data_IF_959887139371
#
_entry.id   IF_959887139371
#
_cell.length_a   1.000
_cell.length_b   1.000
_cell.length_c   1.000
_cell.angle_alpha   90.00
_cell.angle_beta   90.00
_cell.angle_gamma   90.00
#
_symmetry.space_group_name_H-M   'P 1'
#
loop_
_entity.id
_entity.type
_entity.pdbx_description
1 polymer ?
#
# COMPACT_ATOMS: atom_id res chain seq x y z
N UNK A 1 42.10 4.51 19.27
CA UNK A 1 40.92 4.66 19.42
C UNK A 1 39.36 4.04 18.64
N UNK A 2 38.86 3.35 19.22
CA UNK A 2 37.89 2.20 18.28
C UNK A 2 36.89 3.83 18.57
N UNK A 3 36.44 3.89 16.95
CA UNK A 3 34.94 4.92 17.24
C UNK A 3 34.03 4.16 17.98
N UNK A 4 33.14 4.89 18.59
CA UNK A 4 32.20 4.12 19.48
C UNK A 4 30.83 3.86 18.36
N UNK A 5 30.53 2.72 18.86
CA UNK A 5 29.68 1.92 18.27
C UNK A 5 28.17 2.78 18.33
N UNK A 6 28.59 3.21 17.00
CA UNK A 6 26.67 4.11 17.01
C UNK A 6 25.11 2.68 16.88
N UNK A 7 25.28 2.43 18.11
CA UNK A 7 23.51 1.47 17.85
C UNK A 7 22.78 2.39 18.21
N UNK A 8 22.06 3.34 16.40
CA UNK A 8 20.80 3.60 16.25
C UNK A 8 19.47 2.80 16.34
N UNK A 9 18.92 3.12 17.58
CA UNK A 9 17.25 1.67 17.95
C UNK A 9 17.14 2.06 17.27
N UNK A 10 16.14 0.48 16.78
CA UNK A 10 15.10 0.36 16.12
C UNK A 10 14.18 1.20 16.26
N UNK A 11 14.09 1.87 17.35
CA UNK A 11 12.89 3.06 17.72
C UNK A 11 13.40 4.50 17.08
N UNK A 12 14.28 4.88 16.73
CA UNK A 12 14.73 5.93 16.11
C UNK A 12 14.34 6.50 14.97
N UNK A 13 13.94 5.27 14.09
CA UNK A 13 13.67 5.11 12.44
C UNK A 13 12.18 5.57 12.20
N UNK A 14 12.40 7.09 12.19
CA UNK A 14 10.64 7.38 11.68
C UNK A 14 10.90 7.37 10.15
N UNK A 15 9.85 6.42 10.06
CA UNK A 15 9.57 6.12 8.29
C UNK A 15 8.52 7.38 7.73
N UNK A 16 8.23 8.28 8.41
CA UNK A 16 7.12 9.74 7.40
C UNK A 16 8.40 10.32 6.52
N UNK A 17 9.94 10.47 7.32
CA UNK A 17 10.68 11.22 7.24
C UNK A 17 11.15 11.02 5.48
N UNK A 18 10.38 12.36 5.25
CA UNK A 18 10.55 12.34 3.56
C UNK A 18 9.55 11.68 2.52
N UNK A 19 8.27 10.70 3.37
CA UNK A 19 7.82 10.15 2.36
C UNK A 19 7.07 11.59 1.72
N UNK A 20 6.36 12.89 2.51
CA UNK A 20 5.98 13.92 1.66
C UNK A 20 6.82 14.47 0.91
N UNK A 21 6.62 15.66 0.38
CA UNK A 21 7.55 16.46 -0.51
C UNK A 21 8.43 15.81 -1.94
N UNK A 22 9.71 16.25 -2.07
CA UNK A 22 10.48 15.49 -3.03
C UNK A 22 11.38 14.34 -2.65
N UNK A 23 10.62 14.00 -1.47
CA UNK A 23 11.75 12.78 -1.17
C UNK A 23 10.61 11.56 -1.51
N UNK A 24 9.27 11.33 -1.19
CA UNK A 24 8.52 10.36 -2.34
C UNK A 24 9.50 8.68 -1.14
N UNK A 25 9.68 8.81 -0.42
CA UNK A 25 10.32 7.33 0.38
C UNK A 25 8.69 7.22 0.90
N UNK A 26 8.96 5.46 1.67
CA UNK A 26 8.00 4.67 1.71
C UNK A 26 7.88 4.70 3.57
N UNK A 27 6.25 4.72 3.82
CA UNK A 27 6.15 4.44 5.09
C UNK A 27 5.78 3.48 5.40
N UNK A 28 5.46 2.20 4.35
CA UNK A 28 5.02 0.85 4.88
C UNK A 28 6.13 0.18 4.74
N UNK A 29 5.63 -1.56 5.26
CA UNK A 29 7.10 -2.46 5.96
C UNK A 29 7.66 -2.91 4.57
N UNK A 30 8.77 -3.05 4.78
CA UNK A 30 9.68 -4.05 3.84
C UNK A 30 10.80 -4.29 4.33
N UNK A 31 11.68 -5.91 4.09
CA UNK A 31 12.76 -6.06 4.62
C UNK A 31 13.92 -5.22 3.56
N UNK A 32 15.31 -5.36 4.18
CA UNK A 32 16.23 -4.92 3.19
C UNK A 32 16.11 -5.33 2.19
N UNK A 33 16.00 -4.81 0.86
CA UNK A 33 16.04 -5.75 -0.21
C UNK A 33 14.97 -7.11 -0.79
N UNK A 34 14.09 -6.43 -0.02
CA UNK A 34 12.67 -7.21 0.09
C UNK A 34 12.07 -6.81 -1.33
N UNK A 35 11.64 -7.83 -2.22
CA UNK A 35 11.21 -7.93 -3.24
C UNK A 35 9.40 -7.47 -3.39
N UNK A 36 8.84 -7.79 -2.11
CA UNK A 36 7.37 -6.45 -1.59
C UNK A 36 7.88 -5.59 -0.95
N UNK A 37 7.04 -4.52 -0.98
CA UNK A 37 6.61 -3.14 -0.87
C UNK A 37 5.85 -3.00 -0.38
N UNK A 38 4.80 -3.86 0.65
CA UNK A 38 3.64 -3.56 0.81
C UNK A 38 3.09 -2.00 1.67
N UNK A 39 2.35 -1.01 1.22
CA UNK A 39 2.10 0.08 1.71
C UNK A 39 0.45 0.80 1.36
N UNK A 40 0.29 1.78 1.88
CA UNK A 40 -0.83 2.31 1.45
C UNK A 40 -0.85 3.42 0.38
N UNK A 41 -1.91 3.60 -0.18
CA UNK A 41 -2.22 3.96 -1.45
C UNK A 41 -2.82 5.10 -1.25
N UNK A 42 -2.72 6.21 -2.08
CA UNK A 42 -3.82 7.19 -1.70
C UNK A 42 -4.78 7.50 -2.76
N UNK A 43 -6.02 7.83 -2.60
CA UNK A 43 -6.59 8.76 -3.93
C UNK A 43 -5.80 9.19 -5.69
N UNK A 44 -6.28 8.65 -6.27
CA UNK A 44 -5.87 9.35 -7.19
C UNK A 44 -6.10 10.65 -7.92
N UNK A 45 -5.15 11.81 -8.37
CA UNK A 45 -3.71 11.11 -8.65
C UNK A 45 -2.27 10.77 -7.56
N UNK A 46 -1.85 9.49 -7.88
CA UNK A 46 -0.76 9.00 -6.84
C UNK A 46 0.31 10.44 -7.56
N UNK A 47 1.34 9.97 -6.36
CA UNK A 47 2.78 10.33 -6.72
C UNK A 47 3.75 8.80 -7.28
N UNK A 48 4.56 9.27 -7.25
CA UNK A 48 5.83 8.34 -7.80
C UNK A 48 5.89 6.68 -6.58
N UNK A 49 5.16 6.86 -5.63
CA UNK A 49 5.29 5.70 -4.37
C UNK A 49 3.68 5.57 -3.70
N UNK A 50 3.02 6.12 -4.56
CA UNK A 50 1.51 5.65 -4.30
C UNK A 50 0.66 6.82 -2.93
N UNK A 51 1.56 7.32 -2.07
CA UNK A 51 1.30 8.01 -0.80
C UNK A 51 1.31 9.59 -0.55
N UNK A 52 0.06 10.39 -0.24
CA UNK A 52 0.69 11.28 0.04
C UNK A 52 0.20 11.52 1.51
N UNK A 53 0.44 12.38 2.89
CA UNK A 53 -0.26 12.74 4.04
C UNK A 53 -1.49 13.15 4.07
N UNK A 54 -1.85 14.35 3.09
CA UNK A 54 -3.19 15.25 3.10
C UNK A 54 -4.07 14.48 2.06
N UNK A 55 -3.93 13.34 1.73
CA UNK A 55 -4.97 12.79 0.67
C UNK A 55 -5.94 11.56 1.25
N UNK A 56 -7.15 10.94 1.37
CA UNK A 56 -8.02 9.85 1.35
C UNK A 56 -7.12 8.66 1.10
N UNK A 57 -7.16 7.39 1.48
CA UNK A 57 -6.48 6.13 1.53
C UNK A 57 -7.20 5.90 0.11
N UNK A 58 -6.58 4.93 -1.18
CA UNK A 58 -7.62 4.17 -1.95
C UNK A 58 -7.20 2.56 -1.38
N UNK A 59 -6.67 2.06 -0.71
CA UNK A 59 -6.35 0.86 -0.50
C UNK A 59 -4.65 0.26 0.10
N UNK A 60 -4.02 -0.87 -0.39
CA UNK A 60 -3.02 -1.11 -0.33
C UNK A 60 -2.37 -2.23 -1.27
N UNK A 61 -1.39 -2.02 -1.80
CA UNK A 61 -0.52 -2.63 -2.68
C UNK A 61 0.49 -3.43 -2.24
N UNK A 62 1.37 -4.29 -2.98
CA UNK A 62 2.33 -4.94 -2.51
C UNK A 62 3.53 -4.51 -3.51
N UNK A 63 3.39 -3.90 -4.24
CA UNK A 63 4.69 -3.02 -5.09
C UNK A 63 4.95 -1.41 -5.09
N UNK A 64 5.96 -1.15 -3.86
CA UNK A 64 5.84 0.37 -4.25
C UNK A 64 7.38 0.93 -4.76
N UNK A 65 7.87 1.97 -5.04
CA UNK A 65 8.98 2.85 -5.31
C UNK A 65 9.72 3.62 -4.28
N UNK A 66 10.66 3.74 -3.55
CA UNK A 66 11.17 4.83 -2.62
C UNK A 66 11.96 5.62 -3.54
N UNK A 67 11.90 6.99 -2.81
CA UNK A 67 13.33 7.92 -3.66
C UNK A 67 13.04 8.71 -4.96
N UNK A 68 12.28 8.33 -5.80
CA UNK A 68 11.99 8.35 -7.04
C UNK A 68 10.98 9.95 -7.41
N UNK A 69 12.02 10.74 -8.27
CA UNK A 69 11.35 12.04 -9.03
C UNK A 69 10.85 11.77 -9.92
N UNK A 70 10.69 10.84 -10.75
CA UNK A 70 10.41 10.69 -12.37
C UNK A 70 8.83 10.42 -12.27
N UNK A 71 8.50 9.88 -13.38
CA UNK A 71 7.29 9.02 -13.24
C UNK A 71 6.89 7.95 -12.31
N UNK A 72 5.84 7.77 -12.05
CA UNK A 72 5.32 6.45 -11.00
C UNK A 72 5.47 4.82 -11.60
N UNK A 73 5.67 3.86 -11.62
CA UNK A 73 5.05 2.69 -11.67
C UNK A 73 5.35 1.94 -10.12
N UNK A 74 4.73 0.26 -10.58
CA UNK A 74 3.81 -0.40 -9.41
C UNK A 74 2.83 0.08 -8.62
N UNK A 75 2.47 -0.23 -7.84
CA UNK A 75 1.22 -0.47 -6.96
C UNK A 75 -0.08 -1.19 -7.38
N UNK A 76 0.60 -2.53 -7.35
CA UNK A 76 0.04 -3.86 -8.06
C UNK A 76 -0.43 -4.60 -6.99
N UNK A 77 -1.08 -5.49 -6.95
CA UNK A 77 -2.06 -6.32 -6.13
C UNK A 77 -2.20 -5.82 -5.54
N UNK A 78 -3.78 -4.97 -5.50
CA UNK A 78 -4.49 -4.37 -4.31
C UNK A 78 -5.53 -4.99 -3.29
N UNK A 79 -5.21 -4.85 -2.35
CA UNK A 79 -6.38 -5.02 -1.57
C UNK A 79 -6.74 -3.91 -0.79
N UNK A 80 -8.52 -3.73 -0.94
CA UNK A 80 -9.07 -2.71 -0.37
C UNK A 80 -10.42 -3.41 0.56
N UNK A 81 -9.98 -3.28 2.00
CA UNK A 81 -10.95 -3.82 3.00
C UNK A 81 -12.04 -2.43 3.07
N UNK A 82 -13.55 -2.59 3.21
CA UNK A 82 -14.53 -1.82 3.27
C UNK A 82 -15.88 -2.59 3.86
N UNK A 83 -16.63 -1.90 4.80
CA UNK A 83 -17.95 -2.13 5.28
C UNK A 83 -18.99 -2.38 4.81
N UNK A 84 -20.62 -2.55 4.41
CA UNK A 84 -21.42 -2.61 3.57
C UNK A 84 -21.47 -3.31 3.05
N UNK A 85 -22.17 -2.53 1.85
CA UNK A 85 -22.70 -2.97 0.82
C UNK A 85 -21.63 -3.48 -0.75
N UNK A 86 -21.60 -5.05 -1.48
CA UNK A 86 -19.85 -5.25 -2.04
C UNK A 86 -20.20 -3.91 -3.02
N UNK A 87 -18.88 -3.46 -3.29
CA UNK A 87 -18.93 -2.23 -4.13
C UNK A 87 -17.20 -2.42 -5.15
N UNK A 88 -17.32 -2.29 -6.41
CA UNK A 88 -15.83 -2.77 -6.98
C UNK A 88 -15.00 -1.13 -7.17
N UNK A 89 -15.61 -0.13 -6.63
CA UNK A 89 -14.88 1.19 -6.37
C UNK A 89 -15.53 1.77 -4.74
N UNK A 90 -14.94 1.08 -4.28
CA UNK A 90 -15.11 2.35 -2.62
C UNK A 90 -14.41 3.44 -2.45
N UNK A 91 -15.21 4.26 -2.11
CA UNK A 91 -14.99 5.50 -1.70
C UNK A 91 -13.09 5.39 -1.01
N UNK A 92 -12.79 6.73 -1.19
CA UNK A 92 -11.52 7.17 -0.61
C UNK A 92 -11.62 6.98 1.17
N UNK A 93 -10.76 6.61 2.00
CA UNK A 93 -11.27 6.08 3.38
C UNK A 93 -10.42 7.83 3.87
N UNK A 94 -10.87 8.02 4.73
CA UNK A 94 -9.92 8.99 5.61
C UNK A 94 -9.04 8.37 6.92
N UNK A 95 -8.28 8.51 7.23
CA UNK A 95 -7.42 8.07 8.15
C UNK A 95 -7.58 8.68 9.37
N UNK A 96 -7.45 7.80 10.55
CA UNK A 96 -7.05 8.07 11.48
C UNK A 96 -6.02 7.19 12.60
N UNK A 97 -5.79 7.30 13.31
CA UNK A 97 -4.68 7.07 14.01
C UNK A 97 -3.46 6.17 13.59
N UNK A 98 -2.69 6.71 12.34
CA UNK A 98 -1.81 6.21 11.61
C UNK A 98 -0.54 6.45 11.98
N UNK A 99 0.19 4.90 11.95
CA UNK A 99 2.02 4.88 12.79
C UNK A 99 2.23 4.14 11.37
N UNK A 100 3.58 4.43 11.42
CA UNK A 100 4.68 3.19 10.98
C UNK A 100 5.95 3.20 11.82
N UNK A 101 6.46 2.06 12.02
CA UNK A 101 7.65 1.37 12.78
C UNK A 101 8.19 0.19 11.77
N UNK A 102 9.86 0.51 11.96
CA UNK A 102 10.50 -0.99 11.57
C UNK A 102 10.01 -2.26 11.17
N UNK A 103 9.51 -2.79 10.27
CA UNK A 103 8.49 -3.84 10.19
C UNK A 103 6.96 -3.65 10.37
N UNK A 104 6.50 -2.12 10.60
CA UNK A 104 5.05 -2.41 10.64
C UNK A 104 4.34 -1.19 10.03
N UNK A 105 3.38 -1.10 9.50
CA UNK A 105 1.91 -0.18 9.37
C UNK A 105 0.91 0.21 9.99
N UNK A 106 0.19 1.16 10.59
CA UNK A 106 -1.18 0.80 11.01
C UNK A 106 -1.80 2.11 10.64
N UNK A 107 -2.89 1.65 10.63
CA UNK A 107 -4.32 3.12 10.19
C UNK A 107 -5.71 2.80 10.37
N UNK A 108 -6.21 3.30 10.55
CA UNK A 108 -7.86 3.39 11.32
C UNK A 108 -8.65 3.76 9.95
N UNK A 109 -9.48 2.96 9.01
CA UNK A 109 -9.74 3.58 8.14
C UNK A 109 -11.50 4.23 8.90
N UNK A 110 -11.78 5.10 8.18
CA UNK A 110 -13.22 5.75 8.52
C UNK A 110 -14.04 6.51 6.82
N UNK A 111 -14.96 5.81 6.83
CA UNK A 111 -16.09 6.32 8.40
C UNK A 111 -16.27 4.52 8.71
N UNK A 112 -15.89 3.60 7.41
CA UNK A 112 -16.30 2.57 7.53
C UNK A 112 -15.36 1.68 8.96
N UNK A 113 -15.12 1.95 10.33
CA UNK A 113 -14.24 1.62 11.35
C UNK A 113 -13.42 0.50 11.19
N UNK A 114 -12.19 0.49 10.23
CA UNK A 114 -11.44 -0.47 9.85
C UNK A 114 -9.79 -0.39 10.19
N UNK A 115 -9.21 -0.88 11.59
CA UNK A 115 -8.27 -1.01 11.51
C UNK A 115 -7.51 -2.18 10.94
N UNK A 116 -6.70 -1.47 10.25
CA UNK A 116 -5.23 -2.24 9.63
C UNK A 116 -3.97 -2.24 9.89
N UNK A 117 -3.47 -3.28 10.03
CA UNK A 117 -1.90 -3.34 10.11
C UNK A 117 -1.20 -4.34 9.30
N UNK A 118 -0.31 -3.74 8.66
CA UNK A 118 0.70 -4.77 7.51
C UNK A 118 1.95 -4.70 8.07
N UNK A 119 2.66 -6.02 7.06
CA UNK A 119 4.11 -6.27 7.68
C UNK A 119 4.65 -7.32 6.61
N UNK A 120 5.71 -7.46 6.38
CA UNK A 120 6.47 -7.77 4.92
C UNK A 120 6.98 -9.18 5.38
N UNK A 121 7.68 -9.95 4.86
CA UNK A 121 8.60 -10.98 4.04
C UNK A 121 9.89 -10.64 3.54
N UNK A 122 10.78 -11.10 2.97
CA UNK A 122 11.15 -10.56 1.36
C UNK A 122 10.56 -11.20 0.60
N UNK A 123 9.65 -11.96 0.33
CA UNK A 123 8.44 -12.45 -0.63
C UNK A 123 7.06 -12.11 -0.12
N UNK A 124 6.38 -11.55 0.80
CA UNK A 124 5.32 -11.85 1.22
C UNK A 124 4.95 -10.63 1.68
N UNK A 125 3.66 -9.83 1.33
CA UNK A 125 3.18 -9.48 2.24
C UNK A 125 1.77 -9.84 2.99
N UNK A 126 1.44 -9.20 4.22
CA UNK A 126 1.02 -9.63 5.28
C UNK A 126 0.06 -8.43 5.90
N UNK A 127 -1.11 -8.90 5.52
CA UNK A 127 -2.41 -7.35 5.95
C UNK A 127 -3.44 -7.75 6.84
N UNK A 128 -3.40 -7.24 7.76
CA UNK A 128 -4.41 -8.06 9.09
C UNK A 128 -5.66 -6.77 9.19
N UNK A 129 -6.96 -6.90 8.65
CA UNK A 129 -7.88 -6.19 9.17
C UNK A 129 -8.97 -6.51 9.61
N UNK A 130 -8.86 -5.49 10.96
CA UNK A 130 -10.14 -5.81 11.80
C UNK A 130 -11.60 -4.54 11.44
N UNK A 131 -12.72 -5.34 11.18
CA UNK A 131 -13.97 -4.51 10.98
C UNK A 131 -14.39 -4.53 12.53
N UNK A 132 -14.63 -3.41 12.93
CA UNK A 132 -14.65 -2.87 14.65
C UNK A 132 -16.24 -3.08 14.45
N UNK A 133 -17.04 -3.11 13.48
CA UNK A 133 -18.40 -2.93 13.06
C UNK A 133 -19.28 -4.07 12.37
N UNK A 134 -19.27 -5.37 13.15
CA UNK A 134 -19.70 -6.46 12.63
C UNK A 134 -20.84 -6.52 11.66
N UNK A 135 -21.77 -5.40 12.32
CA UNK A 135 -23.29 -5.39 11.76
C UNK A 135 -23.14 -4.73 10.15
N UNK A 136 -22.10 -4.30 10.08
CA UNK A 136 -22.20 -3.57 8.45
C UNK A 136 -21.54 -4.95 8.06
N UNK A 137 -21.08 -6.04 7.57
CA UNK A 137 -20.88 -6.93 7.31
C UNK A 137 -19.15 -6.79 6.83
N UNK A 138 -18.47 -7.43 6.24
CA UNK A 138 -16.91 -7.16 5.85
C UNK A 138 -16.64 -7.87 4.76
N UNK A 139 -16.21 -6.93 3.49
CA UNK A 139 -15.84 -7.43 2.34
C UNK A 139 -13.76 -6.96 2.22
N UNK A 140 -13.46 -7.52 1.50
CA UNK A 140 -12.50 -7.58 0.43
C UNK A 140 -12.22 -7.06 -0.56
N UNK A 141 -12.12 -6.42 -1.15
CA UNK A 141 -11.62 -6.18 -2.60
C UNK A 141 -10.14 -6.53 -3.00
N UNK A 142 -9.61 -7.48 -4.35
CA UNK A 142 -8.76 -7.68 -4.62
C UNK A 142 -8.62 -7.31 -6.24
N UNK A 143 -7.48 -6.57 -6.46
CA UNK A 143 -7.73 -5.63 -7.31
C UNK A 143 -6.32 -6.38 -8.11
N UNK A 144 -6.05 -7.22 -8.96
CA UNK A 144 -4.97 -7.96 -9.92
C UNK A 144 -4.49 -6.89 -10.75
N UNK A 145 -5.09 -5.74 -11.59
CA UNK A 145 -5.39 -4.47 -12.60
C UNK A 145 -4.33 -3.14 -11.98
N UNK A 146 -4.77 -3.69 -10.72
CA UNK A 146 -4.06 -2.02 -9.84
C UNK A 146 -3.04 -1.49 -10.31
N UNK A 147 -2.55 -0.34 -10.79
CA UNK A 147 -1.40 0.31 -11.00
C UNK A 147 -1.08 2.09 -10.61
N UNK A 148 -0.68 2.05 -10.10
CA UNK A 148 -0.52 4.00 -9.75
C UNK A 148 -0.80 4.57 -11.07
N UNK A 149 -1.57 5.21 -10.98
CA UNK A 149 -1.88 6.68 -11.62
C UNK A 149 -1.44 7.56 -11.54
N UNK A 150 -0.41 8.50 -12.28
CA UNK A 150 0.48 9.32 -11.80
C UNK A 150 0.20 10.72 -12.78
N UNK A 151 -0.24 10.93 -14.05
CA UNK A 151 -0.40 11.52 -14.89
C UNK A 151 -1.02 10.75 -16.45
N UNK A 152 -2.25 11.73 -16.97
CA UNK A 152 -3.07 11.00 -18.22
C UNK A 152 -1.92 10.68 -19.00
N UNK A 153 -0.68 11.07 -19.46
CA UNK A 153 -0.30 11.03 -20.65
C UNK A 153 0.94 10.30 -20.04
N UNK A 154 1.45 9.62 -19.18
CA UNK A 154 2.63 9.19 -18.46
C UNK A 154 2.30 8.43 -17.34
N UNK A 155 1.38 7.51 -17.96
CA UNK A 155 0.82 6.14 -16.77
C UNK A 155 1.48 4.69 -17.11
N UNK A 156 1.96 3.78 -16.71
CA UNK A 156 1.24 2.74 -16.39
C UNK A 156 -0.13 1.91 -16.80
N UNK A 157 -0.54 1.14 -17.40
CA UNK A 157 -1.44 0.44 -17.45
C UNK A 157 -1.38 -0.91 -17.48
N UNK A 158 -2.84 -1.36 -16.76
CA UNK A 158 -3.12 -2.58 -16.76
C UNK A 158 -3.46 -3.06 -18.39
N UNK A 159 -2.57 -4.14 -19.20
CA UNK A 159 -3.39 -4.78 -20.29
C UNK A 159 -4.17 -6.00 -20.05
N UNK A 160 -3.96 -6.69 -18.82
CA UNK A 160 -4.45 -7.88 -18.77
C UNK A 160 -4.12 -8.02 -16.97
N UNK A 161 -5.20 -8.98 -16.69
CA UNK A 161 -5.01 -9.19 -15.22
C UNK A 161 -6.07 -10.45 -15.12
N UNK A 162 -5.86 -11.02 -14.22
CA UNK A 162 -6.44 -12.63 -13.84
C UNK A 162 -6.37 -12.85 -12.50
N UNK A 163 -7.60 -13.44 -11.28
CA UNK A 163 -7.25 -14.31 -10.61
C UNK A 163 -8.29 -15.30 -10.25
N UNK A 164 -7.92 -16.76 -10.23
CA UNK A 164 -8.21 -17.97 -10.21
C UNK A 164 -8.87 -18.08 -9.08
N UNK A 165 -9.74 -18.12 -8.49
CA UNK A 165 -9.53 -19.07 -7.06
C UNK A 165 -9.83 -20.71 -6.94
N UNK A 166 -8.79 -20.71 -6.27
CA UNK A 166 -8.41 -22.26 -6.05
C UNK A 166 -8.87 -23.32 -4.88
N UNK A 167 -9.38 -22.65 -3.98
CA UNK A 167 -10.32 -22.84 -2.98
C UNK A 167 -11.37 -21.82 -2.50
N UNK A 168 -11.80 -22.17 -1.39
CA UNK A 168 -12.62 -20.98 -0.55
C UNK A 168 -11.95 -20.14 0.03
N UNK A 169 -10.39 -20.41 0.48
CA UNK A 169 -9.33 -18.91 1.04
C UNK A 169 -8.55 -18.85 0.36
N UNK A 170 -8.16 -19.67 -0.53
CA UNK A 170 -6.46 -19.41 -1.83
C UNK A 170 -7.39 -19.37 -3.36
N UNK A 171 -6.49 -17.68 -3.56
CA UNK A 171 -6.59 -18.38 -4.82
C UNK A 171 -4.71 -17.46 -5.33
N UNK A 172 -4.92 -17.66 -7.08
CA UNK A 172 -3.41 -17.08 -7.46
C UNK A 172 -4.35 -16.28 -8.98
N UNK A 173 -3.09 -15.79 -9.49
CA UNK A 173 -3.14 -14.54 -10.52
C UNK A 173 -2.27 -13.79 -11.04
N UNK A 174 -2.15 -13.39 -12.31
CA UNK A 174 -1.29 -12.15 -12.65
C UNK A 174 -1.68 -11.12 -13.10
N UNK A 175 -0.60 -10.01 -13.19
CA UNK A 175 -1.71 -9.02 -14.00
C UNK A 175 -0.02 -8.58 -15.19
N UNK A 176 -0.52 -8.11 -16.31
CA UNK A 176 0.42 -7.71 -17.01
C UNK A 176 0.39 -6.14 -17.61
N UNK A 177 1.55 -5.51 -17.22
CA UNK A 177 1.61 -3.75 -17.26
C UNK A 177 2.19 -3.47 -18.68
N UNK A 178 1.81 -2.39 -18.88
CA UNK A 178 2.58 -1.57 -19.97
C UNK A 178 2.85 -0.05 -19.23
N UNK A 179 4.10 0.51 -20.26
CA UNK A 179 4.03 1.82 -19.80
C UNK A 179 5.07 2.06 -18.12
N UNK A 180 5.04 3.43 -17.69
CA UNK A 180 5.85 3.26 -16.17
C UNK A 180 6.86 4.19 -16.77
N UNK A 181 7.48 4.95 -16.01
CA UNK A 181 8.65 6.00 -16.19
C UNK A 181 9.55 5.88 -17.61
N UNK A 182 8.59 6.25 -18.39
CA UNK A 182 9.05 7.10 -19.92
C UNK A 182 8.37 6.74 -21.35
#
# INVERSE_FOLDING_TARGET
MSAPEQTAGIDEVDLFIGVDGPGSTLCGPYRPLGVVRLGPDTVKPHRTHGYQSDKPLEGFTHTHVSGTGGEGRFGNVKLVPFAGTADTSPAGFSRENEGARLGEYTVDLMPDDISVSLTSTHHCGISRFVFNNEANGANLMIDAGAVHYFHDLRHAECLNAKIIWTSNTDFCGYGTFKGGWG
#
